data_IF_778693432022
#
_entry.id   IF_778693432022
#
_cell.length_a   1.000
_cell.length_b   1.000
_cell.length_c   1.000
_cell.angle_alpha   90.00
_cell.angle_beta   90.00
_cell.angle_gamma   90.00
#
_symmetry.space_group_name_H-M   'P 1'
#
loop_
_entity.id
_entity.type
_entity.pdbx_description
1 polymer ?
#
# COMPACT_ATOMS: atom_id res chain seq x y z
N UNK A 1 19.01 -18.33 14.40
CA UNK A 1 18.54 -17.20 15.18
C UNK A 1 17.35 -17.47 15.87
N UNK A 2 17.96 -16.98 17.31
CA UNK A 2 17.49 -17.73 18.84
C UNK A 2 15.46 -17.29 18.51
N UNK A 3 14.92 -18.33 18.83
CA UNK A 3 13.41 -18.50 19.24
C UNK A 3 13.33 -17.98 20.71
N UNK A 4 13.56 -16.78 21.12
CA UNK A 4 13.29 -15.94 22.44
C UNK A 4 11.86 -16.25 22.97
N UNK A 5 11.47 -17.25 24.05
CA UNK A 5 10.83 -17.43 24.34
C UNK A 5 9.63 -16.37 24.77
N UNK A 6 8.72 -16.29 23.80
CA UNK A 6 7.60 -15.08 23.97
C UNK A 6 6.98 -15.39 25.26
N UNK A 7 7.43 -13.68 25.96
CA UNK A 7 6.16 -13.87 27.04
C UNK A 7 4.89 -13.25 27.33
N UNK A 8 3.74 -14.28 26.62
CA UNK A 8 2.33 -13.57 26.66
C UNK A 8 2.13 -12.59 27.61
N UNK A 9 2.40 -12.51 28.68
CA UNK A 9 1.77 -11.44 29.48
C UNK A 9 2.59 -10.01 29.27
N UNK A 10 3.78 -9.96 28.63
CA UNK A 10 4.36 -9.18 28.88
C UNK A 10 4.37 -8.22 26.58
N UNK A 11 4.33 -9.40 25.97
CA UNK A 11 3.30 -8.62 24.97
C UNK A 11 2.31 -7.83 24.98
N UNK A 12 1.56 -8.53 26.24
CA UNK A 12 0.13 -7.87 26.18
C UNK A 12 0.00 -6.65 26.90
N UNK A 13 1.05 -6.36 27.54
CA UNK A 13 1.59 -5.22 28.19
C UNK A 13 1.90 -4.39 27.80
N UNK A 14 2.95 -4.35 26.39
CA UNK A 14 3.65 -3.90 25.42
C UNK A 14 2.54 -3.32 24.72
N UNK A 15 1.12 -4.28 24.29
CA UNK A 15 0.64 -3.86 22.99
C UNK A 15 -0.43 -2.48 23.85
N UNK A 16 -0.98 -2.60 25.23
CA UNK A 16 -1.73 -1.53 26.11
C UNK A 16 -0.97 -0.27 25.92
N UNK A 17 0.63 -0.36 26.22
CA UNK A 17 0.95 0.77 26.55
C UNK A 17 1.59 1.82 25.14
N UNK A 18 1.74 0.80 23.82
CA UNK A 18 1.40 1.50 23.25
C UNK A 18 0.21 2.03 22.34
N UNK A 19 -0.74 1.25 22.69
CA UNK A 19 -2.05 1.89 22.39
C UNK A 19 -2.41 3.67 23.15
N UNK A 20 -2.16 3.36 24.66
CA UNK A 20 -2.02 4.38 25.16
C UNK A 20 -1.03 6.04 24.41
N UNK A 21 0.00 5.37 23.67
CA UNK A 21 0.95 6.40 23.61
C UNK A 21 0.48 6.73 22.01
N UNK A 22 -0.88 6.07 20.91
CA UNK A 22 -1.37 6.10 20.30
C UNK A 22 0.11 5.98 18.88
N UNK A 23 0.93 4.26 19.09
CA UNK A 23 1.64 3.71 18.26
C UNK A 23 0.75 2.46 18.20
N UNK A 24 -0.32 2.70 17.23
CA UNK A 24 -0.84 1.81 16.94
C UNK A 24 -0.23 0.57 15.99
N UNK A 25 1.19 0.84 15.59
CA UNK A 25 2.29 -0.02 14.96
C UNK A 25 2.94 -0.70 15.59
N UNK A 26 2.75 -0.50 16.78
CA UNK A 26 3.90 -1.46 17.81
C UNK A 26 2.48 -2.16 18.38
N UNK A 27 1.48 -1.29 18.83
CA UNK A 27 0.34 -2.28 19.41
C UNK A 27 -0.28 -3.65 18.30
N UNK A 28 -0.16 -3.22 17.14
CA UNK A 28 -0.60 -4.34 16.29
C UNK A 28 0.58 -5.52 16.05
N UNK A 29 1.65 -4.93 16.37
CA UNK A 29 3.09 -6.50 16.53
C UNK A 29 2.77 -7.14 17.73
N UNK A 30 3.05 -6.26 18.82
CA UNK A 30 2.34 -7.07 19.87
C UNK A 30 1.39 -7.75 20.26
N UNK A 31 0.66 -7.37 19.58
CA UNK A 31 -0.78 -8.49 19.76
C UNK A 31 -0.44 -9.36 19.08
N UNK A 32 0.09 -9.23 17.25
CA UNK A 32 0.14 -10.50 16.55
C UNK A 32 0.87 -11.22 17.26
N UNK A 33 2.31 -11.12 17.89
CA UNK A 33 2.84 -11.97 18.63
C UNK A 33 2.55 -12.71 19.31
N UNK A 34 1.60 -12.19 20.57
CA UNK A 34 0.74 -13.08 21.57
C UNK A 34 -0.09 -13.30 20.50
N UNK A 35 -1.06 -13.36 19.67
CA UNK A 35 -2.05 -13.43 19.02
C UNK A 35 -0.74 -15.35 18.60
N UNK A 36 -0.16 -15.16 17.48
CA UNK A 36 0.28 -16.37 17.54
C UNK A 36 0.71 -17.13 18.04
N UNK A 37 1.27 -16.80 19.18
CA UNK A 37 1.47 -18.06 20.76
C UNK A 37 0.20 -18.31 21.19
N UNK A 38 -0.80 -17.56 21.61
CA UNK A 38 -1.96 -18.28 21.88
C UNK A 38 -2.58 -19.38 21.04
N UNK A 39 -2.78 -18.83 20.00
CA UNK A 39 -3.60 -19.43 18.68
C UNK A 39 -2.32 -21.36 18.71
N UNK A 40 -1.14 -21.56 18.79
CA UNK A 40 -0.48 -22.18 19.22
C UNK A 40 -1.21 -23.30 19.89
N UNK A 41 -0.98 -22.54 21.03
CA UNK A 41 -1.42 -23.21 22.06
C UNK A 41 -2.45 -23.85 22.55
N UNK A 42 -3.39 -23.46 21.64
CA UNK A 42 -4.99 -23.81 21.42
C UNK A 42 -5.01 -24.92 20.57
N UNK A 43 -3.98 -25.13 19.33
CA UNK A 43 -4.14 -25.75 18.37
C UNK A 43 -3.41 -27.37 18.98
N UNK A 44 -2.46 -27.27 20.19
CA UNK A 44 -2.13 -28.17 20.67
C UNK A 44 -2.79 -28.96 22.09
N UNK A 45 -3.61 -28.12 22.43
CA UNK A 45 -4.43 -28.75 23.49
C UNK A 45 -5.28 -29.63 22.81
N UNK A 46 -5.85 -31.24 23.67
CA UNK A 46 -6.75 -31.98 24.02
C UNK A 46 -8.48 -31.21 23.16
N UNK A 47 -9.33 -31.59 22.68
CA UNK A 47 -10.97 -30.79 22.84
C UNK A 47 -10.93 -31.02 24.07
N UNK A 48 -11.04 -29.38 24.82
CA UNK A 48 -11.94 -29.20 25.71
C UNK A 48 -13.13 -29.13 25.23
N UNK A 49 -14.56 -29.49 26.07
CA UNK A 49 -15.64 -28.93 26.38
C UNK A 49 -15.07 -27.25 26.71
N UNK A 50 -15.32 -26.56 25.78
CA UNK A 50 -15.53 -24.92 25.80
C UNK A 50 -16.62 -24.61 26.17
N UNK A 51 -17.14 -24.00 27.60
CA UNK A 51 -17.96 -23.51 27.97
C UNK A 51 -18.07 -22.08 27.10
N UNK A 52 -19.44 -22.47 26.67
CA UNK A 52 -19.76 -21.23 25.79
C UNK A 52 -19.55 -19.60 27.18
N UNK A 53 -19.01 -19.68 27.82
CA UNK A 53 -19.35 -18.54 28.24
C UNK A 53 -18.44 -17.12 27.13
N UNK A 54 -18.56 -15.99 27.62
CA UNK A 54 -18.87 -14.86 26.58
C UNK A 54 -17.79 -14.68 25.65
N UNK A 55 -17.54 -15.56 25.04
CA UNK A 55 -16.31 -15.37 23.87
C UNK A 55 -16.49 -14.24 22.86
N UNK A 56 -17.93 -13.93 22.94
CA UNK A 56 -18.31 -12.32 21.49
C UNK A 56 -17.97 -11.42 22.10
N UNK A 57 -17.02 -10.74 21.09
CA UNK A 57 -16.20 -9.35 22.16
C UNK A 57 -17.58 -8.24 21.48
N UNK A 58 -17.67 -7.58 22.20
CA UNK A 58 -18.50 -6.38 21.92
C UNK A 58 -18.54 -5.80 20.36
N UNK A 59 -20.10 -5.72 19.93
CA UNK A 59 -20.16 -4.56 18.97
C UNK A 59 -19.63 -3.22 19.19
N UNK A 60 -18.41 -2.99 18.43
CA UNK A 60 -18.15 -0.98 18.37
C UNK A 60 -18.17 -0.47 17.29
N UNK A 61 -18.44 0.49 17.47
CA UNK A 61 -18.90 1.61 16.45
C UNK A 61 -17.72 2.10 16.45
N UNK A 62 -17.15 2.53 15.28
CA UNK A 62 -15.95 3.11 15.49
C UNK A 62 -15.78 4.70 15.56
N UNK A 63 -15.48 5.29 16.48
CA UNK A 63 -15.37 6.92 17.01
C UNK A 63 -14.10 7.12 16.91
N UNK A 64 -13.43 7.79 15.61
CA UNK A 64 -11.74 8.14 15.44
C UNK A 64 -11.57 8.94 16.12
N UNK A 65 -10.25 8.50 17.34
CA UNK A 65 -9.51 8.83 18.24
C UNK A 65 -10.09 8.56 19.57
N UNK A 66 -11.32 7.76 20.03
CA UNK A 66 -11.51 6.93 20.93
C UNK A 66 -10.78 5.44 20.93
N UNK A 67 -9.82 5.96 21.88
CA UNK A 67 -9.35 4.21 22.14
C UNK A 67 -9.81 3.76 23.38
N UNK A 68 -10.74 4.12 23.39
CA UNK A 68 -11.45 3.11 25.16
C UNK A 68 -11.49 1.43 24.81
N UNK A 69 -12.28 1.74 23.51
CA UNK A 69 -12.20 0.17 23.00
C UNK A 69 -10.92 -0.87 22.87
N UNK A 70 -10.20 0.04 22.28
CA UNK A 70 -8.98 -0.81 22.18
C UNK A 70 -8.07 -0.81 23.38
N UNK A 71 -8.14 -0.40 24.31
CA UNK A 71 -7.46 -0.31 25.66
C UNK A 71 -9.21 -1.59 26.26
N UNK A 72 -9.98 -1.55 26.68
CA UNK A 72 -11.18 -2.76 26.80
C UNK A 72 -10.58 -3.97 26.12
N UNK A 73 -10.87 -4.50 24.84
CA UNK A 73 -9.99 -5.32 24.26
C UNK A 73 -8.76 -5.93 24.45
N UNK A 74 -7.60 -4.83 24.92
CA UNK A 74 -6.46 -5.60 25.27
C UNK A 74 -6.66 -5.87 27.05
N UNK A 75 -7.60 -5.57 27.71
CA UNK A 75 -8.05 -5.82 29.44
C UNK A 75 -8.63 -7.33 29.04
N UNK A 76 -9.44 -7.73 28.05
CA UNK A 76 -10.26 -8.79 28.11
C UNK A 76 -9.55 -10.23 27.66
N UNK A 77 -8.35 -9.59 26.94
CA UNK A 77 -6.86 -10.62 26.16
C UNK A 77 -6.20 -10.67 27.63
N UNK A 78 -5.91 -9.22 28.78
CA UNK A 78 -5.33 -9.83 29.96
C UNK A 78 -6.14 -10.67 30.77
N UNK A 79 -7.24 -10.41 31.04
CA UNK A 79 -7.94 -11.06 32.27
C UNK A 79 -8.44 -12.65 31.53
N UNK A 80 -8.16 -13.09 30.10
CA UNK A 80 -8.29 -13.85 29.71
C UNK A 80 -7.24 -14.84 29.88
N UNK A 81 -5.57 -14.37 29.75
CA UNK A 81 -4.37 -15.10 30.13
C UNK A 81 -4.37 -14.97 31.65
N UNK A 82 -5.05 -13.97 32.68
CA UNK A 82 -4.74 -14.59 34.27
C UNK A 82 -5.88 -15.53 34.21
N UNK A 83 -6.91 -15.86 33.57
CA UNK A 83 -7.56 -16.94 33.90
C UNK A 83 -7.34 -18.63 33.21
N UNK A 84 -6.26 -17.95 32.87
CA UNK A 84 -5.57 -18.95 31.41
C UNK A 84 -6.84 -19.96 30.54
N UNK A 85 -7.68 -18.91 29.88
CA UNK A 85 -8.52 -19.09 29.12
C UNK A 85 -8.23 -18.88 27.43
N UNK A 86 -7.32 -19.67 27.37
CA UNK A 86 -6.85 -19.42 25.77
C UNK A 86 -7.67 -18.96 24.74
N UNK A 87 -8.63 -19.71 24.22
CA UNK A 87 -9.89 -19.68 23.52
C UNK A 87 -10.23 -18.28 23.56
N UNK A 88 -10.90 -17.68 24.61
CA UNK A 88 -11.22 -16.28 25.09
C UNK A 88 -9.91 -15.71 24.50
N UNK A 89 -8.51 -15.74 25.09
CA UNK A 89 -7.76 -14.27 24.64
C UNK A 89 -7.29 -14.39 22.78
N UNK A 90 -7.52 -15.40 22.29
CA UNK A 90 -7.45 -15.58 21.26
C UNK A 90 -8.24 -15.07 20.39
N UNK A 91 -9.93 -14.83 20.85
CA UNK A 91 -10.93 -14.36 20.56
C UNK A 91 -10.71 -12.66 20.44
N UNK A 92 -10.50 -12.70 21.69
CA UNK A 92 -10.08 -10.57 21.97
C UNK A 92 -8.83 -9.99 21.35
N UNK A 93 -7.85 -11.32 21.07
CA UNK A 93 -6.65 -10.42 20.55
C UNK A 93 -6.70 -10.78 18.99
N UNK A 94 -7.95 -11.24 18.36
CA UNK A 94 -8.16 -11.12 17.31
C UNK A 94 -9.37 -9.89 16.77
N UNK A 95 -9.79 -9.75 18.23
CA UNK A 95 -10.58 -8.47 17.92
C UNK A 95 -9.87 -7.45 17.71
N UNK A 96 -9.04 -7.42 18.79
CA UNK A 96 -8.26 -6.52 19.01
C UNK A 96 -6.87 -5.83 17.64
N UNK A 97 -7.10 -7.16 17.01
CA UNK A 97 -6.23 -6.96 15.85
C UNK A 97 -6.65 -6.00 14.50
N UNK A 98 -8.49 -6.43 14.91
CA UNK A 98 -9.47 -6.04 13.48
C UNK A 98 -9.60 -4.02 14.30
N UNK A 99 -9.49 -4.28 15.11
CA UNK A 99 -9.94 -3.00 15.62
C UNK A 99 -8.67 -2.07 15.17
N UNK A 100 -7.49 -2.36 15.85
CA UNK A 100 -6.21 -1.80 15.27
C UNK A 100 -6.04 -1.50 14.05
N UNK A 101 -6.38 -2.10 12.83
CA UNK A 101 -6.09 -2.15 11.83
C UNK A 101 -7.22 -0.84 11.21
N UNK A 102 -8.53 -0.87 11.66
CA UNK A 102 -9.31 -0.14 11.47
C UNK A 102 -9.23 1.16 12.05
N UNK A 103 -8.43 1.63 12.63
CA UNK A 103 -8.06 2.71 13.37
C UNK A 103 -6.71 3.41 12.91
N UNK A 104 -5.73 2.08 12.49
CA UNK A 104 -4.66 2.62 11.55
C UNK A 104 -5.24 3.07 9.92
N UNK A 105 -6.34 2.41 9.74
CA UNK A 105 -7.21 2.72 8.22
C UNK A 105 -7.69 4.57 8.46
N UNK A 106 -8.51 4.61 9.18
CA UNK A 106 -9.12 6.24 9.85
C UNK A 106 -7.97 7.39 9.98
N UNK A 107 -6.82 7.00 10.29
CA UNK A 107 -5.96 7.89 10.39
C UNK A 107 -4.77 8.04 9.25
N UNK A 108 -5.30 7.27 8.19
CA UNK A 108 -4.43 7.22 7.01
C UNK A 108 -5.04 8.66 6.31
N UNK A 109 -4.15 9.16 5.79
CA UNK A 109 -4.59 10.57 4.92
C UNK A 109 -5.66 9.88 3.64
N UNK A 110 -6.92 10.25 3.15
CA UNK A 110 -7.89 9.52 2.03
C UNK A 110 -6.95 10.31 0.62
N UNK A 111 -7.24 9.96 -0.09
CA UNK A 111 -6.77 9.94 -1.69
C UNK A 111 -7.15 12.01 -1.90
N UNK A 112 -7.85 12.14 -1.44
CA UNK A 112 -8.42 13.78 -1.58
C UNK A 112 -7.44 14.83 -0.97
N UNK A 113 -7.09 14.00 0.91
CA UNK A 113 -6.60 15.22 1.31
C UNK A 113 -4.25 14.54 1.25
N UNK A 114 -4.09 13.18 0.66
CA UNK A 114 -3.11 13.50 0.06
C UNK A 114 -2.76 14.28 -0.92
N UNK A 115 -3.72 14.47 -1.94
CA UNK A 115 -3.91 15.12 -2.88
C UNK A 115 -3.68 16.68 -2.85
N UNK A 116 -4.59 17.27 -1.81
CA UNK A 116 -4.30 18.70 -1.14
C UNK A 116 -3.22 19.05 -0.37
N UNK A 117 -2.60 17.99 0.53
CA UNK A 117 -1.26 18.03 0.90
C UNK A 117 -0.21 18.44 -0.42
N UNK A 118 -0.40 17.65 -1.31
CA UNK A 118 0.83 17.29 -2.51
C UNK A 118 0.64 18.91 -3.24
N UNK A 119 -0.64 19.22 -3.15
CA UNK A 119 -1.25 20.57 -3.89
C UNK A 119 -0.62 21.71 -2.97
N UNK A 120 -0.71 21.44 -1.33
CA UNK A 120 0.07 22.74 -0.46
C UNK A 120 1.72 22.81 -0.72
N UNK A 121 2.12 21.62 -0.76
CA UNK A 121 3.44 21.44 -0.62
C UNK A 121 4.04 22.32 -1.75
N UNK A 122 3.64 22.18 -3.37
CA UNK A 122 4.14 23.04 -4.66
C UNK A 122 3.09 24.29 -4.42
N UNK A 123 2.45 24.70 -3.71
CA UNK A 123 2.14 26.67 -3.42
C UNK A 123 3.83 27.30 -3.41
N UNK A 124 3.95 27.80 -4.28
CA UNK A 124 4.76 29.15 -4.21
C UNK A 124 6.16 28.59 -4.89
N UNK A 125 6.15 27.35 -4.98
CA UNK A 125 7.50 26.08 -5.43
C UNK A 125 8.07 27.34 -6.53
N UNK A 126 9.08 26.84 -6.62
CA UNK A 126 9.80 27.68 -7.71
C UNK A 126 10.20 26.55 -8.93
N UNK A 127 10.56 26.52 -10.02
CA UNK A 127 10.39 26.03 -11.46
C UNK A 127 10.72 24.25 -10.92
N UNK A 128 12.49 24.18 -9.86
CA UNK A 128 12.62 23.14 -10.16
C UNK A 128 12.44 22.29 -8.71
N UNK A 129 12.05 22.92 -7.50
CA UNK A 129 11.11 22.52 -6.68
C UNK A 129 9.47 21.76 -7.20
N UNK A 130 8.86 22.74 -8.08
CA UNK A 130 7.42 22.02 -8.73
C UNK A 130 7.82 20.84 -9.57
N UNK A 131 8.79 21.14 -10.83
CA UNK A 131 9.10 19.87 -11.10
C UNK A 131 9.23 18.66 -10.60
N UNK A 132 10.31 18.36 -9.03
CA UNK A 132 10.72 17.36 -8.43
C UNK A 132 9.22 16.76 -8.00
N UNK A 133 8.23 18.30 -7.68
CA UNK A 133 6.43 17.81 -7.21
C UNK A 133 5.45 17.10 -8.29
N UNK A 134 6.08 17.50 -9.42
CA UNK A 134 4.80 17.41 -10.56
C UNK A 134 4.66 15.50 -10.81
N UNK A 135 5.57 14.86 -10.32
CA UNK A 135 5.24 13.14 -10.65
C UNK A 135 4.18 12.84 -9.23
N UNK A 136 4.30 13.39 -8.30
CA UNK A 136 3.61 12.87 -7.17
C UNK A 136 1.89 13.98 -7.07
N UNK A 137 1.87 14.91 -7.60
CA UNK A 137 1.23 15.74 -7.74
C UNK A 137 0.09 14.87 -8.63
N UNK A 138 0.56 14.55 -9.80
CA UNK A 138 -0.30 13.65 -10.89
C UNK A 138 -0.71 12.62 -10.76
N UNK A 139 -0.08 11.73 -9.87
CA UNK A 139 -0.54 10.35 -9.28
C UNK A 139 -1.41 11.09 -8.14
N UNK A 140 -1.54 11.47 -7.34
CA UNK A 140 -2.43 11.87 -5.99
C UNK A 140 -3.91 12.72 -6.06
N UNK A 141 -3.38 13.45 -7.43
CA UNK A 141 -4.49 14.11 -8.35
C UNK A 141 -5.48 12.67 -8.80
N UNK A 142 -5.08 11.66 -9.24
CA UNK A 142 -5.83 10.64 -10.53
C UNK A 142 -5.91 9.91 -9.24
N UNK A 143 -5.68 9.49 -8.13
CA UNK A 143 -5.67 8.72 -6.94
C UNK A 143 -7.45 9.01 -6.44
N UNK A 144 -7.06 10.17 -6.14
CA UNK A 144 -8.23 11.68 -5.27
C UNK A 144 -9.50 11.69 -6.89
N UNK A 145 -9.35 11.04 -7.98
CA UNK A 145 -10.40 11.21 -8.34
C UNK A 145 -10.37 12.92 -9.43
N UNK A 146 -9.28 13.37 -9.50
CA UNK A 146 -9.51 14.64 -10.02
C UNK A 146 -8.76 14.17 -11.13
N UNK A 147 -9.40 13.93 -11.93
CA UNK A 147 -8.79 13.42 -13.51
C UNK A 147 -8.89 14.59 -14.50
N UNK A 148 -9.22 15.99 -13.79
CA UNK A 148 -8.71 17.24 -14.55
C UNK A 148 -7.37 17.91 -14.85
N UNK A 149 -7.00 17.70 -13.41
CA UNK A 149 -6.01 18.09 -12.67
C UNK A 149 -4.80 17.01 -12.82
N UNK A 150 -4.96 15.52 -12.54
CA UNK A 150 -4.17 14.53 -13.39
C UNK A 150 -3.83 15.13 -14.66
N UNK A 151 -4.65 14.79 -15.54
CA UNK A 151 -4.37 15.26 -17.04
C UNK A 151 -3.47 16.85 -16.90
N UNK A 152 -3.71 17.92 -16.41
CA UNK A 152 -3.26 19.28 -16.45
C UNK A 152 -1.61 18.57 -15.74
N UNK A 153 -1.34 18.07 -14.96
CA UNK A 153 0.23 17.62 -14.35
C UNK A 153 1.02 16.87 -15.15
N UNK A 154 0.06 16.17 -16.02
CA UNK A 154 0.77 15.05 -16.46
C UNK A 154 1.29 15.96 -18.15
N UNK A 155 0.29 16.57 -18.49
CA UNK A 155 0.86 17.36 -19.42
C UNK A 155 1.95 18.34 -19.52
N UNK A 156 1.82 18.96 -18.09
CA UNK A 156 2.91 19.39 -17.56
C UNK A 156 4.30 18.77 -17.71
N UNK A 157 4.39 17.84 -17.37
CA UNK A 157 5.70 16.66 -17.13
C UNK A 157 5.84 16.31 -18.19
N UNK A 158 4.45 15.90 -19.72
CA UNK A 158 5.27 15.84 -21.02
C UNK A 158 5.78 16.98 -21.69
N UNK A 159 5.36 18.32 -21.40
CA UNK A 159 5.80 19.56 -21.87
C UNK A 159 7.17 19.44 -20.91
N UNK A 160 7.58 19.32 -19.97
CA UNK A 160 8.87 19.68 -19.42
C UNK A 160 9.79 18.75 -20.08
N UNK A 161 9.40 17.07 -20.54
CA UNK A 161 10.12 16.49 -20.91
C UNK A 161 10.90 16.98 -22.31
N UNK A 162 9.61 17.48 -23.25
CA UNK A 162 9.86 17.85 -24.63
C UNK A 162 10.72 18.84 -24.89
N UNK A 163 10.14 20.24 -23.83
CA UNK A 163 11.14 21.26 -24.06
C UNK A 163 12.74 21.08 -23.96
N UNK A 164 13.28 20.10 -23.14
CA UNK A 164 14.61 20.13 -22.71
C UNK A 164 15.48 18.97 -22.91
N UNK A 165 15.41 18.43 -24.37
CA UNK A 165 16.15 17.01 -24.58
C UNK A 165 17.41 16.98 -24.71
N UNK A 166 17.42 15.86 -23.48
CA UNK A 166 19.23 15.86 -23.11
C UNK A 166 19.60 15.76 -21.78
N UNK A 167 18.35 16.25 -21.11
CA UNK A 167 18.00 16.35 -19.76
C UNK A 167 17.54 15.29 -18.80
N UNK A 168 18.26 14.63 -18.04
CA UNK A 168 17.66 13.22 -17.73
C UNK A 168 15.72 13.14 -17.56
N UNK A 169 15.15 13.44 -18.28
CA UNK A 169 13.78 13.56 -18.37
C UNK A 169 13.50 12.30 -17.71
N UNK A 170 13.46 11.16 -17.36
CA UNK A 170 13.21 9.89 -17.05
C UNK A 170 12.22 10.00 -15.71
N UNK A 171 12.20 10.74 -15.32
CA UNK A 171 10.32 10.60 -14.22
C UNK A 171 9.79 11.76 -15.11
N UNK A 172 9.64 12.63 -15.75
CA UNK A 172 8.67 13.46 -16.37
C UNK A 172 8.22 12.63 -17.70
N UNK A 173 8.58 11.76 -18.47
CA UNK A 173 8.12 10.84 -19.56
C UNK A 173 7.54 9.77 -18.69
N UNK A 174 8.05 9.13 -17.92
CA UNK A 174 7.63 8.07 -17.32
C UNK A 174 5.81 7.85 -16.73
N UNK A 175 6.28 9.32 -15.66
CA UNK A 175 5.32 9.46 -15.26
C UNK A 175 3.91 10.59 -15.30
N UNK A 176 4.22 11.21 -16.66
CA UNK A 176 3.55 12.24 -17.11
C UNK A 176 2.69 11.25 -17.78
N UNK A 177 3.23 10.16 -18.91
CA UNK A 177 2.42 8.94 -19.61
C UNK A 177 1.56 7.71 -18.75
N UNK A 178 2.33 7.60 -17.46
CA UNK A 178 1.65 6.70 -16.74
C UNK A 178 0.32 7.15 -16.49
N UNK A 179 0.36 8.44 -16.03
CA UNK A 179 -1.20 9.29 -15.63
C UNK A 179 -1.74 9.53 -16.57
N UNK A 180 -1.45 10.02 -17.85
CA UNK A 180 -2.64 10.31 -19.27
C UNK A 180 -2.85 9.29 -19.54
N UNK A 181 -2.56 8.13 -19.41
CA UNK A 181 -3.00 6.66 -20.00
C UNK A 181 -3.67 6.52 -19.07
N UNK A 182 -3.97 6.16 -17.46
CA UNK A 182 -4.89 6.11 -16.99
C UNK A 182 -5.88 7.19 -17.09
N UNK A 183 -5.79 7.99 -17.29
CA UNK A 183 -7.10 9.15 -17.28
C UNK A 183 -7.16 8.84 -19.07
N UNK A 184 -6.79 8.35 -20.16
CA UNK A 184 -7.39 7.86 -21.10
C UNK A 184 -8.32 6.46 -20.91
N UNK A 185 -7.54 5.53 -19.88
CA UNK A 185 -8.45 4.12 -19.54
C UNK A 185 -10.29 5.01 -19.03
N UNK A 186 -9.91 5.70 -17.94
CA UNK A 186 -11.33 6.18 -17.65
C UNK A 186 -12.46 6.42 -18.48
N UNK A 187 -11.87 6.88 -19.35
CA UNK A 187 -12.87 7.53 -20.72
C UNK A 187 -12.85 6.29 -21.46
N UNK A 188 -12.12 5.00 -21.78
CA UNK A 188 -12.44 3.85 -22.60
C UNK A 188 -11.42 4.31 -24.02
N UNK A 189 -10.38 5.06 -23.66
CA UNK A 189 -9.69 5.42 -24.67
C UNK A 189 -8.11 4.28 -24.29
N UNK A 190 -8.48 3.29 -24.43
CA UNK A 190 -7.30 2.08 -24.85
C UNK A 190 -6.31 2.38 -25.63
N UNK A 191 -6.63 2.97 -26.92
CA UNK A 191 -5.21 3.12 -27.46
C UNK A 191 -4.65 3.93 -27.32
N UNK A 192 -4.98 5.28 -26.27
CA UNK A 192 -3.98 6.26 -26.40
C UNK A 192 -3.23 5.40 -24.60
N UNK A 193 -4.13 4.93 -23.92
CA UNK A 193 -3.53 4.33 -23.12
C UNK A 193 -2.24 3.39 -23.23
N UNK A 194 -2.42 2.64 -23.85
CA UNK A 194 -1.31 1.87 -24.98
C UNK A 194 -0.43 2.36 -25.39
N UNK A 195 -0.35 3.61 -26.09
CA UNK A 195 0.72 4.39 -26.02
C UNK A 195 1.58 5.02 -25.40
N UNK A 196 0.81 5.23 -24.28
CA UNK A 196 1.06 6.24 -23.18
C UNK A 196 2.07 5.40 -22.37
N UNK A 197 1.62 3.58 -22.25
CA UNK A 197 2.15 3.08 -21.35
C UNK A 197 3.59 2.71 -22.30
N UNK A 198 4.04 2.35 -23.31
CA UNK A 198 4.80 2.02 -24.48
C UNK A 198 5.81 3.33 -24.28
N UNK A 199 5.36 4.24 -24.60
CA UNK A 199 5.98 6.07 -24.07
C UNK A 199 6.83 6.07 -22.78
N UNK A 200 6.52 6.00 -21.75
CA UNK A 200 6.65 5.33 -20.47
C UNK A 200 7.73 4.17 -20.84
N UNK A 201 8.00 3.52 -21.10
CA UNK A 201 9.19 2.21 -20.98
C UNK A 201 9.95 2.72 -21.73
N UNK A 202 10.16 3.81 -23.03
CA UNK A 202 11.37 4.05 -23.67
C UNK A 202 12.08 5.11 -23.12
N UNK A 203 11.57 5.76 -21.75
CA UNK A 203 12.46 6.59 -20.78
C UNK A 203 13.87 5.87 -21.06
N UNK A 204 15.11 6.38 -21.11
CA UNK A 204 16.52 6.43 -20.40
C UNK A 204 16.68 5.94 -19.05
N UNK A 205 15.36 6.19 -18.40
CA UNK A 205 15.30 6.16 -16.87
C UNK A 205 15.56 7.25 -16.27
N UNK A 206 15.86 7.21 -14.56
CA UNK A 206 16.19 7.87 -13.68
C UNK A 206 16.70 7.77 -11.92
N UNK A 207 17.98 8.43 -11.69
CA UNK A 207 17.81 7.62 -10.70
C UNK A 207 16.88 7.08 -9.23
N UNK A 208 15.92 7.74 -9.78
CA UNK A 208 13.86 7.36 -9.08
C UNK A 208 13.79 6.01 -9.37
N UNK A 209 13.68 5.94 -10.86
CA UNK A 209 13.73 4.64 -11.72
C UNK A 209 14.17 3.32 -12.00
N UNK A 210 15.72 3.73 -11.62
CA UNK A 210 16.48 2.71 -11.48
C UNK A 210 16.97 2.18 -9.96
N UNK A 211 16.52 2.85 -9.08
CA UNK A 211 16.11 2.39 -7.96
C UNK A 211 14.91 1.56 -7.41
N UNK A 212 14.05 2.32 -7.40
CA UNK A 212 12.96 1.89 -7.12
C UNK A 212 11.94 0.92 -8.21
N UNK A 213 12.54 1.68 -9.48
CA UNK A 213 11.70 0.44 -10.28
C UNK A 213 10.87 1.61 -11.37
N UNK A 214 9.86 1.36 -12.24
CA UNK A 214 8.58 1.59 -12.94
C UNK A 214 7.55 2.11 -11.92
N UNK A 215 6.74 2.46 -12.23
CA UNK A 215 5.29 2.87 -12.29
C UNK A 215 4.37 1.01 -12.76
N UNK A 216 3.90 0.50 -12.15
CA UNK A 216 2.50 -0.61 -12.67
C UNK A 216 1.35 -0.30 -12.95
N UNK A 217 0.92 0.66 -12.15
CA UNK A 217 -0.15 1.28 -12.29
C UNK A 217 -1.37 1.17 -13.77
N UNK A 218 -0.89 1.83 -15.05
CA UNK A 218 -0.89 1.85 -15.71
C UNK A 218 -1.39 0.68 -16.60
N UNK A 219 0.05 -0.24 -16.38
CA UNK A 219 0.01 -1.59 -16.91
C UNK A 219 -1.13 -2.80 -15.98
N UNK A 220 -1.66 -2.96 -14.61
CA UNK A 220 -1.83 -3.09 -14.24
C UNK A 220 -3.91 -2.95 -14.59
N UNK A 221 -4.11 -1.68 -14.91
CA UNK A 221 -5.38 -1.48 -15.25
C UNK A 221 -5.84 -1.99 -16.47
N UNK A 222 -4.49 -2.00 -17.78
CA UNK A 222 -4.74 -2.33 -19.23
C UNK A 222 -4.65 -4.17 -18.60
N UNK A 223 -3.88 -5.02 -17.64
CA UNK A 223 -3.98 -6.06 -17.68
C UNK A 223 -5.55 -6.43 -16.97
N UNK A 224 -6.12 -5.64 -16.57
CA UNK A 224 -7.51 -5.88 -15.61
C UNK A 224 -8.49 -5.82 -17.25
N UNK A 225 -8.02 -5.06 -18.23
CA UNK A 225 -9.04 -4.57 -19.17
C UNK A 225 -8.47 -5.51 -20.40
N UNK A 226 -7.78 -6.46 -20.25
CA UNK A 226 -7.37 -7.83 -20.70
C UNK A 226 -6.30 -7.54 -21.83
N UNK A 227 -5.45 -6.78 -21.76
CA UNK A 227 -4.35 -6.49 -23.14
C UNK A 227 -2.99 -6.89 -22.18
N UNK A 228 -2.62 -8.15 -22.39
CA UNK A 228 -1.72 -8.81 -21.84
C UNK A 228 -0.30 -8.41 -22.64
N UNK A 229 -0.72 -8.17 -24.09
CA UNK A 229 0.60 -7.78 -24.75
C UNK A 229 1.24 -6.73 -24.59
N UNK A 230 0.37 -5.41 -24.73
CA UNK A 230 1.10 -4.10 -24.39
C UNK A 230 2.15 -3.69 -22.91
N UNK A 231 1.49 -4.77 -22.28
CA UNK A 231 2.13 -4.84 -20.90
C UNK A 231 2.92 -5.55 -20.68
N UNK A 232 3.30 -6.73 -21.61
CA UNK A 232 4.63 -6.95 -21.56
C UNK A 232 5.89 -6.48 -22.78
N UNK A 233 5.48 -5.76 -23.72
CA UNK A 233 6.19 -4.94 -24.64
C UNK A 233 6.45 -3.96 -23.57
N UNK A 234 5.73 -3.07 -22.86
CA UNK A 234 6.34 -2.14 -21.84
C UNK A 234 7.39 -2.94 -20.73
N UNK A 235 6.76 -4.29 -20.06
CA UNK A 235 8.24 -4.95 -19.30
C UNK A 235 9.79 -4.85 -20.04
N UNK A 236 9.60 -5.50 -21.47
CA UNK A 236 10.60 -5.37 -21.90
C UNK A 236 11.62 -4.52 -21.87
N UNK A 237 10.55 -2.69 -22.25
CA UNK A 237 11.37 -1.96 -22.43
C UNK A 237 12.04 -1.37 -21.58
N UNK A 238 10.88 -1.46 -20.05
CA UNK A 238 11.37 -1.35 -18.73
C UNK A 238 13.02 -2.35 -18.10
N UNK A 239 13.27 -2.87 -18.97
CA UNK A 239 14.69 -3.81 -18.59
C UNK A 239 15.74 -3.09 -19.39
N UNK A 240 16.01 -1.79 -20.02
CA UNK A 240 16.47 -1.40 -20.69
C UNK A 240 17.00 -0.51 -19.21
N UNK A 241 16.14 0.34 -18.49
CA UNK A 241 16.83 1.30 -17.10
C UNK A 241 16.86 0.79 -15.88
N UNK A 242 15.70 -0.21 -16.33
CA UNK A 242 16.00 -0.98 -14.59
C UNK A 242 16.30 -2.21 -14.25
N UNK A 243 18.07 -1.74 -13.77
CA UNK A 243 18.63 -3.09 -13.71
C UNK A 243 18.87 -4.06 -12.28
N UNK A 244 18.41 -3.35 -11.13
CA UNK A 244 18.15 -3.56 -9.94
C UNK A 244 16.33 -4.24 -9.75
N UNK A 245 16.10 -4.82 -10.69
CA UNK A 245 14.95 -5.15 -10.65
C UNK A 245 14.80 -6.79 -9.96
N UNK A 246 15.56 -7.66 -9.87
CA UNK A 246 15.95 -8.59 -9.00
C UNK A 246 15.45 -9.67 -9.81
N UNK A 247 14.96 -9.86 -10.77
CA UNK A 247 14.40 -10.77 -11.88
C UNK A 247 12.76 -11.09 -11.83
N UNK A 248 12.06 -9.33 -10.98
CA UNK A 248 10.78 -9.47 -10.82
C UNK A 248 9.72 -9.16 -12.28
N UNK A 249 10.75 -8.57 -13.35
CA UNK A 249 10.40 -8.19 -15.13
C UNK A 249 10.30 -10.04 -15.34
N UNK A 250 11.29 -10.59 -15.49
CA UNK A 250 11.06 -11.48 -16.04
C UNK A 250 9.44 -12.35 -14.94
N UNK A 251 9.78 -12.26 -13.85
CA UNK A 251 8.54 -13.50 -12.98
C UNK A 251 7.61 -12.53 -13.68
N UNK A 252 7.03 -11.21 -13.50
CA UNK A 252 5.72 -10.87 -13.91
C UNK A 252 5.41 -11.10 -15.41
N UNK A 253 6.45 -10.82 -16.42
CA UNK A 253 6.35 -11.27 -17.45
C UNK A 253 6.10 -12.79 -18.08
N UNK A 254 6.38 -13.86 -17.04
CA UNK A 254 5.86 -15.16 -16.88
C UNK A 254 4.30 -15.42 -16.30
N UNK A 255 4.22 -14.69 -15.40
CA UNK A 255 3.04 -14.75 -14.36
C UNK A 255 1.52 -14.27 -15.74
N UNK A 256 2.07 -13.50 -16.34
CA UNK A 256 1.06 -12.96 -17.26
C UNK A 256 0.96 -13.55 -18.86
N UNK A 257 2.16 -14.63 -19.35
CA UNK A 257 1.84 -15.13 -20.13
C UNK A 257 1.33 -16.32 -19.75
N UNK A 258 0.77 -16.79 -18.52
CA UNK A 258 0.28 -18.15 -18.08
C UNK A 258 -0.99 -17.72 -17.75
N UNK A 259 -1.89 -16.29 -18.13
CA UNK A 259 -2.96 -15.80 -17.79
C UNK A 259 -3.05 -15.30 -16.17
N UNK A 260 -2.11 -15.77 -15.78
CA UNK A 260 -2.20 -14.45 -14.06
C UNK A 260 -1.84 -13.16 -14.17
N UNK A 261 -2.64 -12.44 -13.45
CA UNK A 261 -2.40 -10.93 -12.94
C UNK A 261 -1.46 -11.16 -11.75
N UNK A 262 0.29 -10.98 -12.43
CA UNK A 262 0.69 -10.06 -11.55
C UNK A 262 0.89 -9.55 -10.15
N UNK A 263 1.00 -10.33 -8.83
CA UNK A 263 1.87 -9.22 -7.89
C UNK A 263 2.27 -7.84 -8.49
N UNK A 264 2.24 -7.07 -8.53
CA UNK A 264 3.38 -5.02 -8.50
C UNK A 264 3.74 -5.10 -7.19
N UNK A 265 3.04 -5.74 -5.68
CA UNK A 265 3.08 -4.47 -5.07
C UNK A 265 4.04 -3.18 -4.73
N UNK A 266 4.62 -3.16 -4.45
CA UNK A 266 4.94 -1.27 -4.76
C UNK A 266 4.88 -0.39 -5.56
N UNK A 267 5.21 -1.03 -6.79
CA UNK A 267 5.28 -0.74 -7.66
C UNK A 267 3.76 -0.42 -8.84
N UNK A 268 3.18 -0.39 -7.61
CA UNK A 268 1.78 0.33 -8.04
C UNK A 268 1.29 1.98 -7.77
N UNK A 269 2.61 1.95 -6.58
CA UNK A 269 2.42 3.40 -5.85
C UNK A 269 3.61 4.29 -6.01
N UNK A 270 4.60 3.76 -6.71
CA UNK A 270 5.99 4.42 -6.68
C UNK A 270 5.74 5.64 -7.20
#
# INVERSE_FOLDING_TARGET
MAQGTIDPATEIRAAKDAIRAADFRSASLHTFLFHRYALAVVRSAPPAHIAKEDITPPKYTVVAGDTSYLTTLADEVSQAIDSSNMPRAVTFATALLQALSRERAARQPTPSQRFSQSEQQATGADAVHRFLLLPDLAKTAYEAGDFVKASSYADELLAIASAHPGWPQGDALHYGNIVAGRVALQHSNISTARSSLLAAGKTSGSPRLHSFGPNMGLAADLLAWGDPETVLEYLAECKTFWKDDKGRLDQWASEIRQGKTPDFGTSLTH
#
